data_IF_202442265596
#
_entry.id   IF_202442265596
#
_cell.length_a   1.000
_cell.length_b   1.000
_cell.length_c   1.000
_cell.angle_alpha   90.00
_cell.angle_beta   90.00
_cell.angle_gamma   90.00
#
_symmetry.space_group_name_H-M   'P 1'
#
loop_
_entity.id
_entity.type
_entity.pdbx_description
1 polymer ?
#
# COMPACT_ATOMS: atom_id res chain seq x y z
N UNK A 1 -7.32 13.41 23.54
CA UNK A 1 -8.67 13.53 22.64
C UNK A 1 -8.11 12.19 21.77
N UNK A 2 -9.17 10.69 21.54
CA UNK A 2 -8.65 9.81 20.77
C UNK A 2 -9.25 9.86 19.23
N UNK A 3 -8.85 10.20 17.98
CA UNK A 3 -9.06 10.67 16.85
C UNK A 3 -9.99 9.28 16.77
N UNK A 4 -11.05 9.40 16.69
CA UNK A 4 -12.56 8.45 15.95
C UNK A 4 -12.45 8.63 14.39
N UNK A 5 -11.66 9.50 13.61
CA UNK A 5 -10.93 9.37 12.32
C UNK A 5 -10.22 9.23 12.12
N UNK A 6 -8.68 8.35 12.47
CA UNK A 6 -7.67 7.95 12.68
C UNK A 6 -7.88 6.75 11.40
N UNK A 7 -6.83 6.68 10.89
CA UNK A 7 -6.85 5.39 9.69
C UNK A 7 -5.97 4.38 10.66
N UNK A 8 -6.45 3.04 10.51
CA UNK A 8 -6.39 1.75 11.29
C UNK A 8 -5.61 0.68 10.84
N UNK A 9 -5.81 0.64 9.37
CA UNK A 9 -5.64 -0.31 8.31
C UNK A 9 -5.29 0.76 6.97
N UNK A 10 -4.16 -0.28 6.35
CA UNK A 10 -3.38 0.36 5.23
C UNK A 10 -2.84 -0.94 4.46
N UNK A 11 -3.46 -1.21 3.44
CA UNK A 11 -2.88 -2.20 2.20
C UNK A 11 -2.49 -1.66 1.32
N UNK A 12 -1.25 -2.38 0.68
CA UNK A 12 -0.75 -2.21 -0.58
C UNK A 12 -1.12 -3.34 -1.50
N UNK A 13 -2.19 -3.15 -2.30
CA UNK A 13 -1.93 -4.49 -3.55
C UNK A 13 -1.50 -3.88 -4.86
N UNK A 14 -0.46 -4.94 -5.16
CA UNK A 14 0.28 -5.00 -6.47
C UNK A 14 -0.34 -5.45 -7.37
N UNK A 15 -0.80 -5.45 -8.49
CA UNK A 15 -1.21 -6.41 -9.43
C UNK A 15 -0.29 -7.29 -9.91
N UNK A 16 -0.64 -8.72 -9.99
CA UNK A 16 -0.31 -9.99 -10.45
C UNK A 16 0.89 -10.50 -9.09
N UNK A 17 0.89 -9.54 -8.22
CA UNK A 17 1.67 -10.05 -6.91
C UNK A 17 0.70 -10.10 -5.51
N UNK A 18 -0.39 -9.69 -5.29
CA UNK A 18 -1.25 -9.49 -4.21
C UNK A 18 -1.24 -8.41 -3.23
N UNK A 19 -1.92 -8.92 -1.95
CA UNK A 19 -1.46 -7.80 -0.95
C UNK A 19 -0.48 -7.87 -0.04
N UNK A 20 -0.34 -6.43 0.58
CA UNK A 20 0.71 -6.35 1.65
C UNK A 20 0.38 -5.38 2.63
N UNK A 21 0.25 -6.35 3.98
CA UNK A 21 -0.39 -4.95 4.81
C UNK A 21 0.76 -4.16 5.41
N UNK A 22 0.44 -2.63 5.41
CA UNK A 22 1.43 -2.02 5.73
C UNK A 22 1.68 -1.26 7.11
N UNK A 23 2.85 -1.28 7.75
CA UNK A 23 2.96 -1.05 8.74
C UNK A 23 2.80 0.27 9.54
N UNK A 24 1.92 0.93 10.34
CA UNK A 24 1.90 2.12 10.95
C UNK A 24 3.55 2.66 11.38
N UNK A 25 4.12 4.06 11.14
CA UNK A 25 5.56 4.00 11.43
C UNK A 25 5.16 5.67 12.73
N UNK A 26 4.23 6.40 12.56
CA UNK A 26 3.86 7.10 13.39
C UNK A 26 2.99 8.34 12.45
N UNK A 27 2.27 9.06 13.02
CA UNK A 27 1.55 10.52 12.22
C UNK A 27 0.70 9.44 11.17
N UNK A 28 0.45 10.29 9.65
CA UNK A 28 -0.04 9.53 8.88
C UNK A 28 0.69 8.51 7.77
N UNK A 29 1.53 8.57 8.34
CA UNK A 29 2.91 7.57 7.62
C UNK A 29 2.91 5.68 8.14
N UNK A 30 2.15 5.23 6.59
CA UNK A 30 2.66 3.71 7.08
C UNK A 30 3.90 3.60 5.97
N UNK A 31 4.00 2.52 6.18
CA UNK A 31 5.26 1.63 5.22
C UNK A 31 5.34 0.06 5.54
N UNK A 32 5.68 -0.42 3.68
CA UNK A 32 6.05 -1.71 3.08
C UNK A 32 6.69 -1.82 2.62
N UNK A 33 7.18 -3.23 2.08
CA UNK A 33 8.09 -3.97 1.46
C UNK A 33 7.30 -4.64 0.46
N UNK A 34 7.19 -3.74 -0.44
CA UNK A 34 7.20 -4.93 -1.90
C UNK A 34 8.53 -5.31 -2.64
N UNK A 35 8.03 -6.63 -2.92
CA UNK A 35 9.01 -7.60 -3.64
C UNK A 35 9.36 -8.92 -2.81
N UNK A 36 10.52 -9.40 -2.77
CA UNK A 36 11.07 -8.96 -4.23
C UNK A 36 10.82 -9.20 -5.65
N UNK A 37 10.85 -8.93 -6.78
CA UNK A 37 10.63 -9.00 -8.04
C UNK A 37 11.41 -9.30 -8.91
N UNK A 38 11.09 -10.62 -9.66
CA UNK A 38 12.28 -11.39 -10.28
C UNK A 38 12.30 -10.98 -11.94
N UNK A 39 10.82 -10.10 -12.42
CA UNK A 39 10.69 -10.08 -13.59
C UNK A 39 10.23 -8.29 -13.62
N UNK A 40 11.42 -7.88 -15.05
CA UNK A 40 10.80 -6.67 -15.32
C UNK A 40 10.34 -5.70 -16.00
N UNK A 41 9.32 -4.51 -15.48
CA UNK A 41 7.93 -4.85 -16.30
C UNK A 41 7.62 -3.26 -15.36
N UNK A 42 6.27 -3.09 -15.89
CA UNK A 42 5.54 -2.19 -15.34
C UNK A 42 4.80 -2.85 -14.14
N UNK A 43 4.72 -1.81 -13.08
CA UNK A 43 4.13 -2.51 -11.83
C UNK A 43 2.88 -1.24 -11.40
N UNK A 44 1.39 -1.99 -11.23
CA UNK A 44 0.92 -1.08 -10.97
C UNK A 44 0.30 -1.26 -9.49
N UNK A 45 0.70 -0.30 -8.38
CA UNK A 45 -0.09 -0.85 -7.08
C UNK A 45 -0.88 0.30 -6.66
N UNK A 46 -2.18 -0.18 -5.82
CA UNK A 46 -3.15 0.63 -5.03
C UNK A 46 -2.68 0.37 -4.15
N UNK A 47 -3.14 1.33 -3.06
CA UNK A 47 -3.55 1.42 -1.67
C UNK A 47 -4.83 2.03 -0.88
N UNK A 48 -5.14 0.80 -0.62
CA UNK A 48 -6.55 1.01 0.14
C UNK A 48 -6.46 1.34 1.74
N UNK A 49 -6.79 2.60 2.18
CA UNK A 49 -6.74 2.47 3.56
C UNK A 49 -8.31 2.61 4.51
N UNK A 50 -8.21 1.66 5.24
CA UNK A 50 -9.46 2.22 6.43
C UNK A 50 -9.52 2.79 7.68
N UNK A 51 -10.12 3.92 7.87
CA UNK A 51 -10.43 4.56 9.56
C UNK A 51 -11.28 3.54 10.39
N UNK A 52 -11.11 4.30 11.54
CA UNK A 52 -11.58 3.45 12.93
C UNK A 52 -12.90 2.93 12.83
N UNK A 53 -13.70 3.60 11.70
CA UNK A 53 -15.35 3.46 11.73
C UNK A 53 -15.74 2.64 10.40
N UNK A 54 -14.47 2.28 9.56
CA UNK A 54 -14.84 0.92 9.30
C UNK A 54 -15.24 1.39 7.75
N UNK A 55 -15.08 3.08 7.58
CA UNK A 55 -14.84 3.79 6.00
C UNK A 55 -13.38 3.78 5.04
N UNK A 56 -13.96 2.88 4.00
CA UNK A 56 -12.28 2.63 3.42
C UNK A 56 -12.52 3.68 1.94
N UNK A 57 -11.22 4.02 1.59
CA UNK A 57 -11.22 4.73 0.64
C UNK A 57 -9.54 3.80 -0.62
N UNK A 58 -9.42 3.94 -1.72
CA UNK A 58 -9.00 3.43 -2.56
C UNK A 58 -8.00 4.40 -3.39
N UNK A 59 -7.12 4.24 -3.78
CA UNK A 59 -6.11 5.17 -4.59
C UNK A 59 -6.50 5.46 -5.74
N UNK A 60 -5.62 6.23 -6.90
CA UNK A 60 -5.37 5.78 -8.26
C UNK A 60 -4.49 4.70 -7.76
N UNK A 61 -3.95 3.94 -9.30
CA UNK A 61 -3.33 3.24 -9.53
C UNK A 61 -1.66 3.86 -9.47
N UNK A 62 -0.69 3.83 -8.54
CA UNK A 62 0.73 4.42 -8.64
C UNK A 62 1.47 3.20 -9.75
N UNK A 63 2.05 3.80 -10.94
CA UNK A 63 2.88 3.03 -11.99
C UNK A 63 4.10 3.26 -12.03
N UNK A 64 4.97 2.06 -11.52
CA UNK A 64 6.49 2.00 -11.13
C UNK A 64 6.71 1.07 -12.18
N UNK A 65 8.17 1.18 -12.93
CA UNK A 65 8.95 0.45 -13.50
C UNK A 65 9.95 -0.10 -13.12
N UNK A 66 9.87 -1.55 -12.49
CA UNK A 66 10.73 -2.46 -12.05
C UNK A 66 11.78 -2.96 -12.99
N UNK A 67 12.67 -2.33 -12.96
CA UNK A 67 14.12 -2.84 -13.80
C UNK A 67 15.19 -4.05 -12.70
N UNK A 68 14.97 -5.26 -13.48
CA UNK A 68 16.18 -6.04 -12.86
C UNK A 68 17.65 -6.13 -13.30
N UNK A 69 18.53 -5.77 -12.68
CA UNK A 69 19.95 -5.75 -13.21
C UNK A 69 20.37 -7.65 -13.11
N UNK A 70 20.83 -8.12 -13.41
CA UNK A 70 21.25 -9.54 -13.57
C UNK A 70 22.76 -9.09 -13.04
#
# INVERSE_FOLDING_TARGET
MTDAGGVNRVVARTLGYGEVEMTHVGGNVYRAVLGPFNDTGELSILIRAWDNAGNGATSGPLTITVVCIG
#
